data_IF_858919650263
#
_entry.id   IF_858919650263
#
_cell.length_a   1.000
_cell.length_b   1.000
_cell.length_c   1.000
_cell.angle_alpha   90.00
_cell.angle_beta   90.00
_cell.angle_gamma   90.00
#
_symmetry.space_group_name_H-M   'P 1'
#
loop_
_entity.id
_entity.type
_entity.pdbx_description
1 polymer ?
#
# COMPACT_ATOMS: atom_id res chain seq x y z
N UNK A 1 -9.25 9.98 -20.15
CA UNK A 1 -7.45 10.21 -20.15
C UNK A 1 -6.74 10.03 -19.02
N UNK A 2 -6.23 8.75 -18.66
CA UNK A 2 -5.55 8.46 -17.11
C UNK A 2 -4.01 8.61 -17.79
N UNK A 3 -3.53 9.94 -17.42
CA UNK A 3 -2.20 10.13 -17.78
C UNK A 3 -1.63 9.74 -16.56
N UNK A 4 -0.86 8.55 -16.77
CA UNK A 4 0.19 7.62 -16.41
C UNK A 4 0.54 8.03 -14.84
N UNK A 5 0.39 7.69 -13.60
CA UNK A 5 0.85 8.72 -11.95
C UNK A 5 2.28 7.60 -11.86
N UNK A 6 3.16 7.75 -12.71
CA UNK A 6 4.58 7.70 -11.76
C UNK A 6 4.84 8.32 -10.48
N UNK A 7 4.94 7.51 -9.02
CA UNK A 7 5.19 7.48 -8.07
C UNK A 7 6.81 8.56 -7.86
N UNK A 8 6.29 9.40 -7.09
CA UNK A 8 7.03 10.75 -6.76
C UNK A 8 6.58 11.87 -7.16
N UNK A 9 5.16 12.23 -6.66
CA UNK A 9 4.19 13.29 -7.16
C UNK A 9 5.04 14.49 -6.97
N UNK A 10 5.84 15.00 -6.47
CA UNK A 10 6.70 15.87 -6.33
C UNK A 10 8.03 16.05 -6.91
N UNK A 11 8.43 14.83 -7.57
CA UNK A 11 9.78 14.97 -8.08
C UNK A 11 11.01 15.22 -7.04
N UNK A 12 10.70 15.14 -5.93
CA UNK A 12 10.60 15.17 -5.00
C UNK A 12 12.33 13.74 -4.21
N UNK A 13 13.52 14.14 -4.43
CA UNK A 13 14.63 13.40 -4.05
C UNK A 13 14.78 12.58 -2.74
N UNK A 14 13.59 13.17 -1.99
CA UNK A 14 13.42 12.75 -0.21
C UNK A 14 12.04 12.85 0.16
N UNK A 15 12.03 11.34 0.48
CA UNK A 15 10.29 11.57 1.21
C UNK A 15 10.23 11.21 2.54
N UNK A 16 9.42 11.78 3.08
CA UNK A 16 9.40 11.59 4.72
C UNK A 16 8.21 10.75 4.78
N UNK A 17 8.14 9.38 5.75
CA UNK A 17 7.40 8.23 5.24
C UNK A 17 7.41 8.23 7.26
N UNK A 18 6.35 8.46 7.86
CA UNK A 18 6.11 8.67 9.35
C UNK A 18 5.52 6.86 9.76
N UNK A 19 6.29 6.39 10.48
CA UNK A 19 6.52 5.07 10.78
C UNK A 19 5.51 4.65 11.97
N UNK A 20 4.33 3.98 11.75
CA UNK A 20 3.61 4.07 13.00
C UNK A 20 3.89 3.07 13.94
N UNK A 21 3.89 2.78 15.18
CA UNK A 21 3.97 1.24 16.17
C UNK A 21 2.70 0.79 15.89
N UNK A 22 2.68 -0.61 16.07
CA UNK A 22 1.67 -1.23 16.25
C UNK A 22 1.94 -2.46 17.84
N UNK A 23 0.76 -2.61 17.96
CA UNK A 23 0.78 -3.87 19.37
C UNK A 23 1.32 -4.80 18.88
N UNK A 24 1.19 -5.50 17.97
CA UNK A 24 1.68 -6.42 17.50
C UNK A 24 2.79 -6.78 16.50
N UNK A 25 4.09 -7.57 17.46
CA UNK A 25 5.21 -7.61 16.83
C UNK A 25 5.91 -7.89 15.59
N UNK A 26 4.87 -8.79 15.30
CA UNK A 26 4.61 -9.38 13.85
C UNK A 26 4.72 -8.24 12.58
N UNK A 27 4.47 -7.17 13.07
CA UNK A 27 3.94 -6.07 12.03
C UNK A 27 4.52 -4.57 12.34
N UNK A 28 4.77 -4.70 13.17
CA UNK A 28 5.81 -3.57 13.72
C UNK A 28 6.95 -2.94 13.28
N UNK A 29 7.30 -2.19 12.21
CA UNK A 29 8.26 -1.34 11.19
C UNK A 29 9.11 -1.10 12.12
N UNK A 30 8.90 -0.51 13.44
CA UNK A 30 9.83 0.16 14.19
C UNK A 30 10.75 -0.99 14.82
N UNK A 31 9.78 -1.51 15.40
CA UNK A 31 11.19 -3.26 16.22
C UNK A 31 12.00 -3.64 15.30
N UNK A 32 10.97 -3.84 14.11
CA UNK A 32 12.04 -4.94 12.78
C UNK A 32 13.59 -3.77 12.22
N UNK A 33 12.92 -2.65 12.14
CA UNK A 33 13.97 -1.26 11.74
C UNK A 33 15.37 -1.24 12.93
N UNK A 34 14.73 -0.98 14.41
CA UNK A 34 15.98 -1.16 15.34
C UNK A 34 16.57 -2.64 14.93
N UNK A 35 15.95 -3.43 14.97
CA UNK A 35 16.28 -4.99 14.85
C UNK A 35 17.92 -5.01 13.55
N UNK A 36 17.06 -4.64 12.35
CA UNK A 36 18.33 -4.17 11.38
C UNK A 36 19.41 -3.36 11.51
N UNK A 37 19.27 -2.26 12.39
CA UNK A 37 20.22 -1.52 13.40
C UNK A 37 21.32 -1.99 13.95
N UNK A 38 20.90 -3.12 14.70
CA UNK A 38 21.80 -3.81 15.83
C UNK A 38 22.54 -4.54 14.70
N UNK A 39 21.87 -5.50 14.08
CA UNK A 39 22.85 -6.14 13.14
C UNK A 39 23.68 -5.42 11.73
N UNK A 40 23.00 -4.68 11.34
CA UNK A 40 23.88 -4.32 10.26
C UNK A 40 24.16 -2.56 10.34
N UNK A 41 25.73 -2.96 11.13
CA UNK A 41 26.38 -1.72 11.42
C UNK A 41 26.96 -0.81 10.12
N UNK A 42 26.14 0.42 9.66
CA UNK A 42 27.07 0.96 8.66
C UNK A 42 26.85 2.16 8.89
N UNK A 43 28.03 3.97 8.49
CA UNK A 43 27.45 5.03 8.45
C UNK A 43 25.78 5.05 8.60
N UNK A 44 25.80 6.28 8.80
CA UNK A 44 24.34 7.01 8.87
C UNK A 44 24.28 7.39 7.33
N UNK A 45 25.02 8.03 7.17
CA UNK A 45 25.24 8.59 5.32
C UNK A 45 25.07 7.50 4.26
N UNK A 46 25.24 6.00 5.02
CA UNK A 46 24.67 4.56 3.69
C UNK A 46 23.06 4.56 3.31
N UNK A 47 22.60 4.06 2.54
CA UNK A 47 21.64 3.16 2.02
C UNK A 47 20.81 2.78 3.20
N UNK A 48 19.82 3.23 3.36
CA UNK A 48 19.07 2.61 5.06
C UNK A 48 18.86 0.80 4.80
N UNK A 49 18.73 0.45 3.27
CA UNK A 49 18.48 -1.32 3.13
C UNK A 49 19.62 -0.97 1.86
N UNK A 50 21.32 -1.63 2.52
CA UNK A 50 22.27 -2.19 1.44
C UNK A 50 22.82 -3.32 1.63
N UNK A 51 23.30 -3.70 0.33
CA UNK A 51 23.89 -5.42 -0.16
C UNK A 51 25.68 -4.84 -0.71
N UNK A 52 26.26 -5.98 -0.08
CA UNK A 52 27.53 -5.95 -0.47
C UNK A 52 28.14 -4.44 -0.66
N UNK A 53 29.12 -3.94 0.67
CA UNK A 53 29.89 -2.69 0.79
C UNK A 53 28.93 -1.60 0.15
N UNK A 54 27.87 -1.71 0.81
CA UNK A 54 27.08 0.00 0.98
C UNK A 54 26.33 0.20 0.04
N UNK A 55 26.40 -0.30 -0.89
CA UNK A 55 25.29 -0.66 -1.82
C UNK A 55 24.00 -0.46 -2.31
N UNK A 56 22.77 0.35 -2.76
CA UNK A 56 21.56 0.33 -2.58
C UNK A 56 21.20 -0.80 -2.91
N UNK A 57 20.24 -1.88 -2.83
CA UNK A 57 20.01 -2.99 -3.71
C UNK A 57 18.93 -2.99 -4.76
N UNK A 58 19.52 -3.59 -5.91
CA UNK A 58 18.48 -3.34 -7.20
C UNK A 58 17.16 -3.80 -7.03
N UNK A 59 16.35 -3.42 -7.80
CA UNK A 59 15.18 -3.63 -8.36
C UNK A 59 14.90 -4.69 -8.48
N UNK A 60 15.80 -5.53 -9.24
CA UNK A 60 15.68 -6.98 -9.30
C UNK A 60 16.30 -8.01 -8.26
N UNK A 61 17.33 -7.51 -7.14
CA UNK A 61 16.92 -8.21 -5.83
C UNK A 61 15.55 -8.25 -5.18
N UNK A 62 15.47 -6.99 -5.05
CA UNK A 62 13.79 -6.98 -3.81
C UNK A 62 13.02 -7.71 -5.14
N UNK A 63 12.68 -7.78 -6.07
CA UNK A 63 11.74 -8.40 -7.32
C UNK A 63 12.20 -10.02 -6.83
N UNK A 64 13.38 -10.26 -6.26
CA UNK A 64 13.35 -12.05 -6.05
C UNK A 64 13.26 -12.13 -4.67
N UNK A 65 13.52 -10.99 -3.47
CA UNK A 65 13.21 -11.26 -2.57
C UNK A 65 11.64 -11.41 -2.02
N UNK A 66 10.56 -10.60 -2.64
CA UNK A 66 9.20 -10.25 -2.56
C UNK A 66 8.57 -11.94 -3.16
N UNK A 67 9.54 -12.50 -4.12
CA UNK A 67 8.75 -13.85 -4.97
C UNK A 67 9.78 -15.15 -3.66
N UNK A 68 10.58 -15.16 -3.48
CA UNK A 68 10.74 -16.09 -1.89
C UNK A 68 9.79 -15.69 -0.74
N UNK A 69 9.31 -14.50 -0.57
CA UNK A 69 8.00 -14.07 0.59
C UNK A 69 7.03 -14.78 0.15
N UNK A 70 6.46 -14.65 -0.99
CA UNK A 70 4.87 -15.03 -1.64
C UNK A 70 5.32 -16.66 -1.65
N UNK A 71 6.50 -17.24 -2.45
CA UNK A 71 6.77 -18.79 -2.30
C UNK A 71 6.27 -19.18 -0.84
N UNK A 72 6.72 -18.76 0.17
CA UNK A 72 7.20 -19.12 1.63
C UNK A 72 5.47 -18.98 2.32
N UNK A 73 5.02 -17.95 1.81
CA UNK A 73 3.42 -18.00 2.49
C UNK A 73 2.70 -18.89 1.72
N UNK A 74 3.38 -19.34 0.74
CA UNK A 74 2.25 -20.66 -0.52
C UNK A 74 1.13 -20.09 -1.15
N UNK A 75 1.94 -19.30 -1.68
CA UNK A 75 0.99 -17.85 -2.71
C UNK A 75 1.58 -18.60 -3.74
N UNK A 76 0.84 -18.54 -4.61
CA UNK A 76 0.85 -18.85 -6.24
C UNK A 76 1.74 -17.78 -7.11
N UNK A 77 3.02 -17.99 -7.49
CA UNK A 77 3.76 -16.74 -7.54
C UNK A 77 3.57 -16.02 -8.87
N UNK A 78 2.55 -16.80 -9.54
CA UNK A 78 2.39 -16.08 -10.46
C UNK A 78 1.17 -15.24 -10.88
N UNK A 79 0.54 -15.16 -9.41
CA UNK A 79 -0.54 -14.43 -9.05
C UNK A 79 -0.26 -12.97 -8.88
N UNK A 80 1.49 -13.20 -8.16
CA UNK A 80 1.91 -11.79 -7.17
C UNK A 80 3.00 -11.14 -7.74
N UNK A 81 2.92 -10.19 -8.04
CA UNK A 81 4.07 -9.14 -8.57
C UNK A 81 4.30 -8.35 -7.75
N UNK A 82 5.32 -7.11 -7.58
CA UNK A 82 5.82 -6.06 -6.85
C UNK A 82 4.53 -5.20 -7.08
N UNK A 83 3.97 -4.70 -8.48
CA UNK A 83 2.77 -4.04 -8.33
C UNK A 83 1.65 -4.96 -7.32
N UNK A 84 1.02 -6.13 -7.02
CA UNK A 84 0.10 -6.60 -6.28
C UNK A 84 0.30 -6.23 -4.89
N UNK A 85 1.70 -6.40 -4.32
CA UNK A 85 1.72 -5.36 -2.63
C UNK A 85 1.14 -3.69 -2.65
N UNK A 86 1.58 -3.06 -3.80
CA UNK A 86 0.70 -1.82 -3.70
C UNK A 86 -0.21 -1.75 -4.30
N UNK A 87 -0.90 -2.32 -4.91
CA UNK A 87 -2.48 -2.88 -4.65
C UNK A 87 -2.98 -2.82 -4.06
N UNK A 88 -2.80 -4.66 -3.01
CA UNK A 88 -2.85 -4.93 -1.75
C UNK A 88 -3.18 -3.85 -0.96
N UNK A 89 -2.36 -2.37 -0.72
CA UNK A 89 -2.07 -1.64 0.31
C UNK A 89 -3.03 -0.56 0.05
N UNK A 90 -3.20 -0.11 -1.80
CA UNK A 90 -4.18 0.99 -1.72
C UNK A 90 -5.71 0.44 -1.58
N UNK A 91 -5.96 -0.86 -1.78
CA UNK A 91 -7.41 -2.06 -1.71
C UNK A 91 -7.35 -1.80 -0.04
N UNK A 92 -6.66 -2.19 0.88
CA UNK A 92 -6.72 -2.28 2.15
C UNK A 92 -6.87 -0.89 2.80
N UNK A 93 -6.33 0.05 2.32
CA UNK A 93 -6.45 1.44 2.63
C UNK A 93 -8.06 1.96 2.27
N UNK A 94 -8.64 1.55 1.14
CA UNK A 94 -9.97 2.03 0.49
C UNK A 94 -10.64 1.13 1.66
N UNK A 95 -10.60 -0.39 1.96
CA UNK A 95 -11.52 -1.10 3.21
C UNK A 95 -11.49 -0.62 4.34
N UNK A 96 -10.59 0.04 4.63
CA UNK A 96 -10.59 1.02 5.97
C UNK A 96 -11.40 2.06 5.99
N UNK A 97 -12.34 2.58 4.88
CA UNK A 97 -13.04 3.73 4.34
C UNK A 97 -11.95 4.83 4.28
N UNK A 98 -10.13 5.02 4.66
CA UNK A 98 -10.19 6.06 4.11
C UNK A 98 -10.16 6.97 3.38
N UNK A 99 -10.59 7.98 2.72
CA UNK A 99 -10.72 8.82 1.87
C UNK A 99 -9.82 8.69 0.63
N UNK A 100 -10.34 9.04 -0.48
CA UNK A 100 -9.04 8.67 -1.70
C UNK A 100 -8.44 9.56 -1.81
N UNK A 101 -7.93 10.82 -1.18
CA UNK A 101 -7.01 11.75 -0.78
C UNK A 101 -5.95 11.28 0.28
N UNK A 102 -6.46 10.37 0.67
CA UNK A 102 -5.45 9.69 2.12
C UNK A 102 -5.17 8.78 1.09
N UNK A 103 -5.48 7.36 0.32
CA UNK A 103 -5.13 6.64 -0.50
C UNK A 103 -3.86 7.18 -1.22
N UNK A 104 -4.17 7.92 -1.93
CA UNK A 104 -3.10 9.03 -2.55
C UNK A 104 -2.36 9.26 -2.34
N UNK A 105 -2.52 10.19 -1.31
CA UNK A 105 -0.93 10.06 -0.14
C UNK A 105 -0.17 9.22 0.13
N UNK A 106 -1.14 7.93 0.75
CA UNK A 106 -0.44 6.85 1.12
C UNK A 106 0.59 5.93 0.12
N UNK A 107 -0.06 6.16 -1.48
CA UNK A 107 1.13 5.73 -2.61
C UNK A 107 1.89 6.75 -3.57
N UNK A 108 1.70 7.82 -3.13
CA UNK A 108 2.18 8.86 -3.57
C UNK A 108 1.36 8.91 -5.10
N UNK A 109 0.50 8.94 -5.17
CA UNK A 109 -0.40 9.52 -6.40
C UNK A 109 -0.83 10.44 -6.71
N UNK A 110 -0.39 10.88 -7.71
CA UNK A 110 -0.74 12.64 -8.13
C UNK A 110 -2.41 12.43 -8.64
N UNK A 111 -2.82 11.10 -8.92
CA UNK A 111 -4.00 11.30 -9.67
C UNK A 111 -4.83 9.98 -9.11
N UNK A 112 -6.08 9.95 -9.40
CA UNK A 112 -6.96 8.85 -9.22
C UNK A 112 -6.44 7.38 -9.55
N UNK A 113 -5.67 7.25 -10.26
CA UNK A 113 -5.38 5.81 -10.97
C UNK A 113 -5.02 4.82 -10.09
N UNK A 114 -4.96 4.83 -8.71
CA UNK A 114 -5.39 3.81 -7.61
C UNK A 114 -6.83 3.09 -7.87
N UNK A 115 -7.40 4.36 -8.19
CA UNK A 115 -8.75 3.59 -8.33
C UNK A 115 -9.39 2.06 -9.24
N UNK A 116 -8.59 2.23 -10.15
CA UNK A 116 -8.02 1.05 -11.20
C UNK A 116 -8.01 -0.19 -10.45
N UNK A 117 -7.25 -0.26 -9.10
CA UNK A 117 -7.02 -1.02 -8.58
C UNK A 117 -8.31 -1.89 -7.56
N UNK A 118 -8.92 -0.96 -7.44
CA UNK A 118 -10.48 -1.35 -6.63
C UNK A 118 -11.19 -2.17 -7.66
N UNK A 119 -10.73 -3.53 -7.28
CA UNK A 119 -12.15 -4.58 -7.45
C UNK A 119 -13.54 -4.31 -6.57
N UNK A 120 -14.70 -3.92 -6.55
CA UNK A 120 -15.81 -3.94 -6.16
C UNK A 120 -16.24 -5.35 -6.00
N UNK A 121 -16.59 -6.50 -4.91
CA UNK A 121 -17.15 -7.69 -5.03
C UNK A 121 -18.50 -7.18 -5.39
N UNK A 122 -19.25 -7.84 -5.54
CA UNK A 122 -20.99 -8.11 -6.32
C UNK A 122 -21.86 -7.26 -4.73
N UNK A 123 -20.98 -8.08 -3.34
CA UNK A 123 -21.84 -7.51 -2.33
C UNK A 123 -21.52 -5.77 -2.15
N UNK A 124 -20.68 -5.82 -2.37
CA UNK A 124 -20.31 -4.11 -1.98
C UNK A 124 -21.04 -3.25 -3.71
N UNK A 125 -21.35 -3.71 -4.47
CA UNK A 125 -22.64 -2.78 -5.31
C UNK A 125 -23.74 -3.07 -4.74
N UNK A 126 -23.80 -4.55 -4.56
CA UNK A 126 -25.40 -4.91 -3.67
C UNK A 126 -25.48 -3.38 -2.31
N UNK A 127 -24.67 -3.61 -1.53
CA UNK A 127 -24.70 -2.18 -0.43
C UNK A 127 -24.71 -0.59 -0.89
N UNK A 128 -24.19 -0.33 -1.66
CA UNK A 128 -24.44 0.82 -2.85
C UNK A 128 -25.89 0.99 -3.22
N UNK A 129 -26.69 0.08 -3.59
CA UNK A 129 -28.04 -0.04 -4.18
C UNK A 129 -28.96 0.04 -3.26
N UNK A 130 -28.63 -0.60 -1.70
CA UNK A 130 -29.60 -0.66 -0.88
C UNK A 130 -29.05 0.51 0.16
N UNK A 131 -28.14 1.40 0.02
CA UNK A 131 -28.15 2.58 0.71
C UNK A 131 -28.64 3.57 0.01
N UNK A 132 -28.51 3.74 -1.54
CA UNK A 132 -29.46 4.45 -2.32
C UNK A 132 -31.05 4.44 -2.12
N UNK A 133 -31.37 2.98 -1.96
CA UNK A 133 -32.80 2.97 -1.64
C UNK A 133 -33.25 3.35 -0.36
N UNK A 134 -32.45 2.98 0.93
CA UNK A 134 -32.76 3.20 1.99
C UNK A 134 -32.52 4.93 2.01
N UNK A 135 -31.63 5.93 1.19
CA UNK A 135 -31.86 7.14 0.86
C UNK A 135 -33.42 7.77 0.88
N UNK A 136 -33.92 7.11 0.15
CA UNK A 136 -35.18 7.54 -1.11
C UNK A 136 -36.16 6.74 -0.55
N UNK A 137 -36.14 6.60 1.01
CA UNK A 137 -37.68 5.88 1.59
C UNK A 137 -37.77 7.14 2.41
N UNK A 138 -37.12 7.92 2.33
CA UNK A 138 -37.44 9.62 3.39
C UNK A 138 -39.03 10.21 2.96
N UNK A 139 -39.70 10.31 3.66
CA UNK A 139 -41.12 10.63 3.65
C UNK A 139 -42.16 10.34 2.99
N UNK A 140 -43.18 9.44 2.54
CA UNK A 140 -44.84 9.34 2.54
C UNK A 140 -44.75 10.10 4.01
N UNK A 141 -45.15 11.38 4.58
CA UNK A 141 -46.02 11.65 5.84
C UNK A 141 -47.33 11.12 4.78
N UNK A 142 -47.89 10.58 5.74
CA UNK A 142 -49.34 9.53 5.45
C UNK A 142 -50.43 11.30 6.28
N UNK A 143 -50.87 11.46 5.39
CA UNK A 143 -52.38 12.46 6.01
C UNK A 143 -53.00 11.48 7.17
#
# INVERSE_FOLDING_TARGET
YYKWSKTNQHANRVAWIPICTVADDRFNIQMHLNNLFTIVKVPTTSPLFTYNRLHSHSKHSLIRLLDQVVFKAGLPLADYSWHSFRRGAAVFAFELGLADSAVQLLGDWSSSAFTQYLEFAFTRKASVAKKIAENFDLHVQTL
#
